data_IF_652871610039
#
_entry.id   IF_652871610039
#
_cell.length_a   1.000
_cell.length_b   1.000
_cell.length_c   1.000
_cell.angle_alpha   90.00
_cell.angle_beta   90.00
_cell.angle_gamma   90.00
#
_symmetry.space_group_name_H-M   'P 1'
#
loop_
_entity.id
_entity.type
_entity.pdbx_description
1 polymer ?
#
# COMPACT_ATOMS: atom_id res chain seq x y z
N UNK A 1 -40.75 -11.25 -16.22
CA UNK A 1 -41.36 -11.01 -14.53
C UNK A 1 -40.88 -12.08 -13.67
N UNK A 2 -39.63 -11.96 -12.78
CA UNK A 2 -39.27 -13.00 -11.76
C UNK A 2 -38.60 -12.63 -10.50
N UNK A 3 -39.38 -12.02 -9.59
CA UNK A 3 -39.06 -12.20 -8.12
C UNK A 3 -37.45 -11.89 -7.85
N UNK A 4 -37.33 -10.94 -7.38
CA UNK A 4 -36.36 -9.89 -6.56
C UNK A 4 -36.48 -10.50 -5.09
N UNK A 5 -35.38 -11.13 -4.17
CA UNK A 5 -35.03 -11.57 -3.16
C UNK A 5 -34.15 -11.63 -2.11
N UNK A 6 -33.98 -10.05 -1.71
CA UNK A 6 -33.19 -10.27 -0.71
C UNK A 6 -31.78 -11.08 -0.14
N UNK A 7 -30.81 -9.96 0.18
CA UNK A 7 -29.97 -10.54 1.39
C UNK A 7 -28.81 -9.20 1.64
N UNK A 8 -29.85 -8.11 2.32
CA UNK A 8 -29.02 -7.05 3.16
C UNK A 8 -28.34 -7.73 4.09
N UNK A 9 -27.22 -8.05 4.63
CA UNK A 9 -26.64 -8.26 6.02
C UNK A 9 -26.37 -7.14 6.66
N UNK A 10 -27.70 -7.26 7.36
CA UNK A 10 -27.57 -5.97 9.04
C UNK A 10 -26.26 -7.06 9.75
N UNK A 11 -25.37 -6.20 9.58
CA UNK A 11 -24.30 -6.39 10.91
C UNK A 11 -25.26 -5.68 12.34
N UNK A 12 -25.66 -6.47 12.73
CA UNK A 12 -26.10 -5.27 14.40
C UNK A 12 -24.88 -5.18 14.92
N UNK A 13 -24.48 -3.88 15.01
CA UNK A 13 -23.45 -3.90 16.34
C UNK A 13 -24.30 -3.82 17.75
N UNK A 14 -23.80 -4.80 18.14
CA UNK A 14 -24.18 -4.96 19.89
C UNK A 14 -24.17 -3.76 20.48
N UNK A 15 -24.88 -2.65 20.69
CA UNK A 15 -24.72 -1.71 21.53
C UNK A 15 -25.43 -2.09 22.97
N UNK A 16 -24.53 -2.74 24.08
CA UNK A 16 -24.69 -2.91 24.89
C UNK A 16 -25.48 -1.95 25.44
N UNK A 17 -26.06 -1.42 25.60
CA UNK A 17 -27.38 -0.21 26.40
C UNK A 17 -27.36 -1.36 28.24
N UNK A 18 -25.95 -0.68 28.60
CA UNK A 18 -26.31 -0.97 30.07
C UNK A 18 -27.83 0.40 30.20
N UNK A 19 -28.26 -0.71 31.07
CA UNK A 19 -29.46 0.47 31.73
C UNK A 19 -28.96 1.20 32.64
N UNK A 20 -29.52 3.00 32.48
CA UNK A 20 -29.07 4.12 33.43
C UNK A 20 -29.97 3.76 34.35
N UNK A 21 -29.75 3.07 35.52
CA UNK A 21 -30.34 3.58 36.61
C UNK A 21 -30.62 5.31 37.39
N UNK A 22 -31.27 5.42 37.11
CA UNK A 22 -30.97 6.90 37.80
C UNK A 22 -30.58 6.98 38.97
N UNK A 23 -29.50 7.36 39.37
CA UNK A 23 -28.99 8.03 40.68
C UNK A 23 -30.09 8.95 41.37
N UNK A 24 -30.96 8.36 42.09
CA UNK A 24 -31.57 9.45 42.77
C UNK A 24 -30.65 9.21 43.63
N UNK A 25 -30.11 11.03 43.70
CA UNK A 25 -29.33 11.54 44.60
C UNK A 25 -30.20 11.27 46.25
N UNK A 26 -29.96 10.18 47.08
CA UNK A 26 -29.90 10.58 48.15
C UNK A 26 -29.05 11.38 48.99
N UNK A 27 -29.15 12.60 49.39
CA UNK A 27 -28.60 14.14 50.32
C UNK A 27 -28.64 13.29 51.60
N UNK A 28 -27.40 12.85 52.22
CA UNK A 28 -27.35 12.13 53.72
C UNK A 28 -26.45 13.32 54.09
N UNK A 29 -25.96 14.01 55.18
CA UNK A 29 -25.17 14.96 55.28
C UNK A 29 -24.13 14.15 56.35
N UNK A 30 -23.17 13.60 56.04
CA UNK A 30 -22.05 13.25 56.53
C UNK A 30 -21.08 12.86 55.52
N UNK A 31 -20.30 13.26 55.75
CA UNK A 31 -19.12 13.47 54.98
C UNK A 31 -18.49 12.04 54.00
N UNK A 32 -18.79 11.18 53.33
CA UNK A 32 -17.77 10.57 52.35
C UNK A 32 -18.37 10.56 51.12
N UNK A 33 -17.49 11.17 50.26
CA UNK A 33 -17.65 11.00 48.93
C UNK A 33 -16.40 9.89 48.47
N UNK A 34 -17.42 8.63 48.89
CA UNK A 34 -17.13 7.60 47.64
C UNK A 34 -17.94 8.00 46.54
N UNK A 35 -17.21 9.03 46.03
CA UNK A 35 -17.35 8.89 44.69
C UNK A 35 -17.10 7.45 43.95
N UNK A 36 -18.34 6.93 43.47
CA UNK A 36 -18.45 5.45 42.77
C UNK A 36 -16.97 5.11 42.07
N UNK A 37 -16.27 4.57 42.41
CA UNK A 37 -14.98 4.04 41.65
C UNK A 37 -15.02 3.10 40.45
N UNK A 38 -16.01 3.83 39.47
CA UNK A 38 -16.32 3.15 38.57
C UNK A 38 -15.41 2.98 37.67
N UNK A 39 -14.75 2.08 37.14
CA UNK A 39 -13.90 1.29 36.32
C UNK A 39 -14.77 1.52 34.94
N UNK A 40 -14.40 2.21 33.88
CA UNK A 40 -15.29 1.66 32.83
C UNK A 40 -14.95 3.21 32.00
N UNK A 41 -15.90 2.98 30.27
CA UNK A 41 -15.74 4.05 29.73
C UNK A 41 -16.48 5.61 30.06
N UNK A 42 -16.11 6.59 29.83
CA UNK A 42 -16.91 8.01 30.57
C UNK A 42 -16.70 8.79 29.41
N UNK A 43 -17.93 9.52 28.74
CA UNK A 43 -18.28 10.06 28.14
C UNK A 43 -18.23 12.10 28.95
N UNK A 44 -17.31 12.48 28.88
CA UNK A 44 -17.12 13.74 29.60
C UNK A 44 -17.23 14.90 28.02
N UNK A 45 -18.59 15.81 27.84
CA UNK A 45 -18.70 16.92 26.72
C UNK A 45 -18.60 15.91 25.39
N UNK A 46 -17.52 16.13 24.56
CA UNK A 46 -17.69 14.75 23.16
C UNK A 46 -16.55 14.26 22.89
N UNK A 47 -15.56 13.96 24.24
CA UNK A 47 -14.50 13.31 24.42
C UNK A 47 -14.87 11.94 25.38
N UNK A 48 -14.29 11.03 25.04
CA UNK A 48 -14.00 9.73 25.91
C UNK A 48 -13.10 9.63 26.19
N UNK A 49 -13.09 8.52 27.68
CA UNK A 49 -12.32 8.77 28.45
C UNK A 49 -12.25 6.99 29.58
N UNK A 50 -11.24 6.24 29.96
CA UNK A 50 -11.39 5.21 30.51
C UNK A 50 -10.86 5.30 31.77
N UNK A 51 -11.46 5.15 32.67
CA UNK A 51 -11.30 5.29 34.38
C UNK A 51 -11.26 3.84 35.01
N UNK A 52 -10.16 3.79 35.63
CA UNK A 52 -9.55 2.60 36.18
C UNK A 52 -9.00 3.08 37.48
N UNK A 53 -9.93 2.44 38.69
CA UNK A 53 -9.08 2.79 40.39
C UNK A 53 -9.70 4.35 40.03
N UNK A 54 -10.60 4.96 40.00
CA UNK A 54 -10.81 6.12 40.05
C UNK A 54 -9.95 7.30 39.08
N UNK A 55 -9.18 6.91 38.42
CA UNK A 55 -8.30 7.37 37.61
C UNK A 55 -8.52 7.16 36.11
N UNK A 56 -7.99 8.30 34.94
CA UNK A 56 -8.44 7.94 33.73
C UNK A 56 -6.91 7.06 33.40
N UNK A 57 -7.47 6.52 32.31
CA UNK A 57 -5.60 5.33 32.14
C UNK A 57 -4.97 6.95 30.68
N UNK A 58 -4.18 6.57 30.73
CA UNK A 58 -3.03 7.92 29.74
C UNK A 58 -1.89 7.34 29.44
N UNK A 59 -1.49 7.62 28.03
CA UNK A 59 -0.47 7.04 27.34
C UNK A 59 -0.11 5.77 26.96
N UNK A 60 -1.76 4.60 26.76
CA UNK A 60 -1.66 3.42 26.66
C UNK A 60 -3.05 3.40 26.02
N UNK A 61 -2.98 1.82 25.46
CA UNK A 61 -3.71 1.04 24.64
C UNK A 61 -4.82 0.41 26.04
N UNK A 62 -5.91 0.26 25.78
CA UNK A 62 -6.78 -0.53 26.25
C UNK A 62 -7.77 -0.75 25.48
N UNK A 63 -7.27 -2.54 25.01
CA UNK A 63 -8.01 -2.93 24.24
C UNK A 63 -7.55 -2.47 22.29
N UNK A 64 -8.42 -1.86 21.98
CA UNK A 64 -8.20 -1.60 20.81
C UNK A 64 -8.31 0.20 20.64
N UNK A 65 -8.05 0.20 21.65
CA UNK A 65 -8.28 1.98 21.90
C UNK A 65 -6.93 2.75 22.49
N UNK A 66 -6.43 3.56 22.22
CA UNK A 66 -5.58 5.01 22.66
C UNK A 66 -5.83 5.84 23.35
N UNK A 67 -5.69 6.00 24.51
CA UNK A 67 -5.94 7.18 25.58
C UNK A 67 -4.46 7.68 25.68
N UNK A 68 -4.88 9.34 24.94
CA UNK A 68 -3.90 10.26 24.87
C UNK A 68 -3.03 10.54 26.27
N UNK A 69 -2.31 11.50 26.16
CA UNK A 69 -1.86 12.35 27.69
C UNK A 69 -2.47 12.81 28.62
N UNK A 70 -3.42 13.83 28.22
CA UNK A 70 -4.86 13.91 28.46
C UNK A 70 -5.60 13.20 29.01
N UNK A 71 -5.65 11.65 28.67
CA UNK A 71 -6.66 11.05 29.00
C UNK A 71 -7.37 10.49 27.88
N UNK A 72 -7.82 11.33 27.17
CA UNK A 72 -8.81 11.10 25.90
C UNK A 72 -8.49 10.27 24.91
N UNK A 73 -9.66 9.16 24.84
CA UNK A 73 -9.33 8.64 23.50
C UNK A 73 -9.38 9.29 22.46
N UNK A 74 -7.92 8.57 21.75
CA UNK A 74 -7.87 8.84 20.33
C UNK A 74 -9.09 8.80 19.10
N UNK A 75 -9.10 9.53 18.42
CA UNK A 75 -10.26 9.73 17.40
C UNK A 75 -9.85 10.48 16.08
N UNK A 76 -9.56 9.46 14.57
CA UNK A 76 -9.87 9.95 13.49
C UNK A 76 -8.42 10.78 13.17
N UNK A 77 -7.33 10.33 13.75
CA UNK A 77 -5.73 10.41 13.97
C UNK A 77 -4.85 9.47 14.02
N UNK A 78 -3.25 9.92 13.96
CA UNK A 78 -2.27 9.25 13.85
C UNK A 78 -2.39 9.40 15.14
N UNK A 79 -1.53 7.83 15.72
CA UNK A 79 -0.68 7.72 17.06
C UNK A 79 0.26 7.39 17.22
N UNK A 80 1.44 7.91 17.47
CA UNK A 80 2.78 7.26 17.88
C UNK A 80 2.76 6.19 19.00
N UNK A 81 2.77 4.74 19.30
CA UNK A 81 2.72 4.25 20.73
C UNK A 81 3.62 2.74 20.47
N UNK A 82 4.84 2.54 20.01
CA UNK A 82 5.30 1.88 19.78
C UNK A 82 5.11 0.98 18.08
N UNK A 83 5.44 2.02 17.50
CA UNK A 83 4.79 1.68 16.35
C UNK A 83 3.61 2.75 15.76
N UNK A 84 3.42 3.43 14.45
CA UNK A 84 2.92 3.90 14.07
C UNK A 84 1.44 3.51 13.61
N UNK A 85 0.32 4.02 14.65
CA UNK A 85 -1.59 3.44 14.15
C UNK A 85 -1.87 5.41 13.66
N UNK A 86 -2.97 4.52 13.10
CA UNK A 86 -4.57 5.34 12.32
C UNK A 86 -5.60 4.73 13.51
N UNK A 87 -6.06 5.76 14.19
CA UNK A 87 -7.39 5.69 14.80
C UNK A 87 -8.31 5.99 13.95
N UNK A 88 -9.44 5.21 14.15
CA UNK A 88 -10.58 5.22 12.99
C UNK A 88 -11.55 6.18 13.85
N UNK A 89 -12.66 6.52 12.47
CA UNK A 89 -13.64 7.82 13.51
C UNK A 89 -14.48 6.75 15.07
N UNK A 90 -14.23 5.48 14.77
CA UNK A 90 -14.83 4.66 15.78
C UNK A 90 -14.21 4.71 17.39
N UNK A 91 -13.04 5.51 17.23
CA UNK A 91 -11.75 5.20 18.19
C UNK A 91 -11.06 4.06 18.14
N UNK A 92 -10.97 2.91 17.53
CA UNK A 92 -10.31 1.66 17.14
C UNK A 92 -9.51 2.31 16.33
N UNK A 93 -8.16 1.50 16.63
CA UNK A 93 -6.92 1.45 15.22
C UNK A 93 -7.42 0.28 14.53
N UNK A 94 -7.09 0.93 13.19
CA UNK A 94 -7.69 0.27 11.70
C UNK A 94 -6.17 -0.45 11.99
N UNK A 95 -6.48 -1.76 11.04
CA UNK A 95 -5.81 -2.93 10.44
C UNK A 95 -6.28 -3.31 9.01
N UNK A 96 -5.02 -3.86 8.47
CA UNK A 96 -5.32 -4.57 7.10
C UNK A 96 -5.91 -3.56 6.33
N UNK A 97 -5.77 -2.10 6.00
CA UNK A 97 -5.93 -1.21 5.38
C UNK A 97 -5.52 0.07 5.07
N UNK A 98 -5.75 0.62 3.90
CA UNK A 98 -4.44 1.77 3.70
C UNK A 98 -5.74 3.01 4.17
N UNK A 99 -5.32 4.08 4.76
CA UNK A 99 -5.00 5.32 4.99
C UNK A 99 -4.56 6.23 4.36
N UNK A 100 -4.67 7.09 3.22
CA UNK A 100 -4.16 8.25 2.98
C UNK A 100 -2.92 7.64 2.17
N UNK A 101 -2.58 6.73 1.74
CA UNK A 101 -1.26 5.85 0.81
C UNK A 101 -0.35 5.54 1.67
N UNK A 102 -1.00 5.24 3.11
CA UNK A 102 -0.10 4.11 3.89
C UNK A 102 -0.94 3.06 5.01
N UNK A 103 -0.40 1.81 4.42
CA UNK A 103 -0.77 0.75 4.59
C UNK A 103 -0.72 0.11 6.27
N UNK A 104 -1.97 -0.07 6.89
CA UNK A 104 -1.70 -0.84 8.44
C UNK A 104 -1.62 -2.61 8.38
N UNK A 105 -0.83 -3.07 8.89
CA UNK A 105 -0.84 -4.18 8.99
C UNK A 105 -2.25 -5.10 9.74
N UNK A 106 -1.53 -6.22 10.10
CA UNK A 106 -2.24 -7.11 10.70
C UNK A 106 -2.24 -6.93 12.00
N UNK A 107 -1.35 -6.23 12.39
CA UNK A 107 -1.47 -5.69 14.14
C UNK A 107 -1.44 -4.23 14.05
N UNK A 108 -2.27 -3.44 13.16
CA UNK A 108 -2.44 -2.29 12.95
C UNK A 108 -1.32 -1.12 12.71
N UNK A 109 -0.08 -1.63 12.65
CA UNK A 109 1.32 -0.83 12.56
C UNK A 109 1.03 -0.34 11.29
N UNK A 110 1.58 0.90 10.91
CA UNK A 110 1.79 1.31 9.50
C UNK A 110 3.47 0.79 9.25
N UNK A 111 3.05 -0.17 8.07
CA UNK A 111 4.49 -0.70 7.29
C UNK A 111 4.70 0.09 6.59
N UNK A 112 6.38 0.06 6.48
CA UNK A 112 7.21 0.63 6.01
C UNK A 112 8.79 -0.10 5.57
N UNK A 113 8.97 0.47 4.64
CA UNK A 113 10.24 -0.30 4.30
C UNK A 113 10.05 -1.74 3.60
N UNK A 114 9.13 -1.76 3.19
CA UNK A 114 8.63 -3.41 2.98
C UNK A 114 7.57 -3.73 1.51
N UNK A 115 7.60 -4.81 1.11
CA UNK A 115 6.47 -5.45 -0.28
C UNK A 115 5.18 -5.81 0.68
N UNK A 116 3.85 -4.85 0.22
CA UNK A 116 3.03 -5.92 0.61
C UNK A 116 1.67 -6.35 -0.64
N UNK A 117 1.70 -7.73 -0.41
CA UNK A 117 0.29 -7.99 -1.66
C UNK A 117 -0.78 -7.54 -0.68
N UNK A 118 -1.45 -7.20 -1.39
CA UNK A 118 -3.08 -6.31 -1.03
C UNK A 118 -4.07 -7.22 -2.09
N UNK A 119 -4.56 -8.56 -1.51
CA UNK A 119 -5.83 -9.45 -1.95
C UNK A 119 -6.31 -8.35 -2.67
N UNK A 120 -7.42 -7.63 -1.89
CA UNK A 120 -8.60 -6.68 -2.37
C UNK A 120 -8.36 -5.83 -3.37
N UNK A 121 -7.04 -5.74 -4.01
CA UNK A 121 -6.86 -4.96 -5.07
C UNK A 121 -6.18 -5.96 -5.82
N UNK A 122 -5.81 -7.16 -5.50
CA UNK A 122 -4.72 -8.08 -6.33
C UNK A 122 -3.65 -7.71 -6.74
N UNK A 123 -2.62 -6.88 -5.88
CA UNK A 123 -1.43 -6.36 -6.53
C UNK A 123 -0.64 -6.09 -5.27
N UNK A 124 0.71 -6.07 -5.63
CA UNK A 124 1.64 -5.92 -5.19
C UNK A 124 1.89 -4.80 -4.63
N UNK A 125 2.63 -4.00 -3.68
CA UNK A 125 3.04 -2.64 -3.35
C UNK A 125 4.35 -2.35 -2.51
N UNK A 126 4.99 -1.28 -2.90
CA UNK A 126 6.23 -1.17 -2.34
C UNK A 126 5.82 0.02 -0.95
N UNK A 127 6.23 -0.45 0.30
CA UNK A 127 5.65 0.91 0.94
C UNK A 127 7.21 1.95 1.63
N UNK A 128 7.82 2.96 1.27
CA UNK A 128 8.50 3.24 1.38
C UNK A 128 9.03 3.52 2.95
N UNK A 129 10.66 4.28 3.25
CA UNK A 129 11.02 4.16 4.53
C UNK A 129 9.92 4.74 5.48
N UNK A 130 9.28 6.03 4.74
CA UNK A 130 8.20 6.76 5.08
C UNK A 130 7.38 5.77 5.18
N UNK A 131 6.30 5.19 5.19
CA UNK A 131 5.47 4.36 4.95
C UNK A 131 5.10 4.67 3.96
N UNK A 132 4.89 5.49 3.10
CA UNK A 132 3.96 5.95 2.08
C UNK A 132 4.34 5.08 0.85
N UNK A 133 3.27 4.42 0.18
CA UNK A 133 3.37 3.71 -1.12
C UNK A 133 3.86 4.56 -2.40
N UNK A 134 5.25 3.53 -2.76
CA UNK A 134 5.71 4.09 -4.08
C UNK A 134 5.39 3.92 -5.17
N UNK A 135 5.00 4.98 -6.29
CA UNK A 135 4.15 4.93 -7.22
C UNK A 135 5.27 5.92 -8.36
N UNK A 136 5.13 5.31 -10.01
CA UNK A 136 5.92 5.51 -11.05
C UNK A 136 7.16 5.66 -10.92
N UNK A 137 7.85 4.78 -10.02
CA UNK A 137 8.82 4.50 -9.45
C UNK A 137 9.77 3.28 -9.61
N UNK A 138 10.96 3.17 -9.55
CA UNK A 138 11.73 1.89 -9.52
C UNK A 138 12.09 1.49 -7.62
N UNK A 139 11.91 0.39 -7.49
CA UNK A 139 12.18 -0.66 -6.12
C UNK A 139 12.69 -1.39 -6.88
N UNK A 140 14.36 -1.24 -6.40
CA UNK A 140 14.89 -2.59 -7.33
C UNK A 140 15.06 -2.76 -8.97
N UNK A 141 14.59 -4.35 -8.62
CA UNK A 141 14.41 -4.67 -10.47
C UNK A 141 12.90 -4.43 -10.65
N UNK A 142 12.40 -4.17 -9.90
CA UNK A 142 10.64 -3.88 -10.32
C UNK A 142 10.32 -2.16 -10.47
N UNK A 143 9.18 -1.93 -11.59
CA UNK A 143 8.73 -0.91 -11.44
C UNK A 143 6.88 -0.85 -10.92
N UNK A 144 6.74 -0.04 -9.74
CA UNK A 144 5.29 0.76 -9.69
C UNK A 144 4.83 1.75 -10.52
N UNK A 145 3.74 1.09 -10.65
CA UNK A 145 2.46 1.93 -11.97
C UNK A 145 1.74 3.65 -10.97
N UNK A 146 1.64 4.18 -11.29
CA UNK A 146 0.74 5.03 -11.41
C UNK A 146 -0.40 5.12 -9.93
N UNK A 147 -0.72 3.77 -10.36
CA UNK A 147 -1.93 3.50 -9.15
C UNK A 147 -0.87 2.35 -7.60
N UNK A 148 0.26 2.58 -8.17
CA UNK A 148 1.42 2.21 -7.00
C UNK A 148 1.20 0.78 -6.95
N UNK A 149 0.51 -0.23 -7.88
CA UNK A 149 0.83 -1.39 -8.52
C UNK A 149 1.98 -2.07 -9.05
N UNK A 150 2.25 -2.59 -8.22
CA UNK A 150 3.54 -3.89 -9.39
C UNK A 150 3.37 -4.04 -10.70
N UNK A 151 4.18 -3.30 -11.44
CA UNK A 151 3.68 -3.85 -13.04
C UNK A 151 4.24 -5.28 -12.45
N UNK A 152 4.12 -6.14 -14.02
CA UNK A 152 4.56 -7.69 -14.13
C UNK A 152 3.66 -8.15 -15.55
N UNK A 153 4.63 -8.77 -16.21
CA UNK A 153 4.31 -9.20 -17.55
C UNK A 153 3.55 -8.30 -18.59
N UNK A 154 3.64 -6.77 -18.54
CA UNK A 154 3.74 -6.15 -19.41
C UNK A 154 4.72 -4.84 -19.57
N UNK A 155 4.49 -3.89 -20.41
CA UNK A 155 5.25 -2.82 -21.03
C UNK A 155 4.81 -1.82 -20.23
N UNK A 156 5.81 -0.76 -20.05
CA UNK A 156 5.92 0.24 -19.22
C UNK A 156 6.85 1.36 -19.95
N UNK A 157 6.34 2.51 -20.20
CA UNK A 157 7.37 3.83 -20.47
C UNK A 157 7.06 4.90 -19.27
N UNK A 158 8.63 4.72 -19.00
CA UNK A 158 8.90 5.50 -18.16
C UNK A 158 9.23 7.33 -18.52
N UNK A 159 8.60 7.98 -18.39
CA UNK A 159 8.48 9.63 -18.85
C UNK A 159 9.76 9.99 -17.73
N UNK A 160 10.66 9.57 -16.85
CA UNK A 160 11.96 10.48 -15.98
C UNK A 160 12.96 9.72 -16.96
N UNK A 161 12.78 8.39 -17.29
CA UNK A 161 14.09 7.79 -18.37
C UNK A 161 13.76 7.96 -20.21
N UNK A 162 12.59 8.62 -20.70
CA UNK A 162 12.14 8.54 -21.39
C UNK A 162 12.20 7.24 -22.36
N UNK A 163 11.58 6.01 -21.98
CA UNK A 163 12.51 4.98 -22.11
C UNK A 163 11.40 3.90 -21.91
N UNK A 164 11.08 3.04 -22.80
CA UNK A 164 10.44 1.86 -22.43
C UNK A 164 11.03 0.55 -21.68
N UNK A 165 10.26 -0.05 -21.44
CA UNK A 165 10.88 -1.40 -20.42
C UNK A 165 10.16 -2.52 -19.96
N UNK A 166 10.25 -3.48 -20.14
CA UNK A 166 9.52 -4.93 -20.30
C UNK A 166 9.92 -5.75 -19.29
N UNK A 167 8.42 -6.17 -18.07
CA UNK A 167 8.43 -6.58 -16.88
C UNK A 167 8.12 -7.87 -17.11
N UNK A 168 8.92 -8.77 -16.67
CA UNK A 168 8.95 -10.28 -16.91
C UNK A 168 7.82 -10.82 -15.90
N UNK A 169 7.15 -12.23 -16.15
CA UNK A 169 6.15 -12.94 -15.25
C UNK A 169 6.56 -12.71 -13.62
N UNK A 170 8.00 -12.86 -13.39
CA UNK A 170 8.48 -12.25 -12.28
C UNK A 170 8.19 -10.95 -11.62
N UNK A 171 7.79 -9.59 -12.28
CA UNK A 171 7.61 -8.38 -12.59
C UNK A 171 9.15 -7.73 -12.55
N UNK A 172 10.03 -8.68 -12.92
CA UNK A 172 11.70 -7.71 -13.22
C UNK A 172 12.02 -7.05 -14.59
N UNK A 173 11.94 -6.15 -14.58
CA UNK A 173 12.68 -5.53 -15.77
C UNK A 173 13.50 -6.29 -16.74
N UNK A 174 12.97 -6.55 -17.60
CA UNK A 174 14.38 -7.55 -18.93
C UNK A 174 15.33 -6.82 -18.97
N UNK A 175 16.45 -6.97 -19.24
CA UNK A 175 17.69 -6.56 -19.45
C UNK A 175 18.88 -7.56 -20.29
N UNK A 176 19.71 -7.52 -21.09
CA UNK A 176 20.69 -8.16 -21.43
C UNK A 176 19.74 -9.46 -22.25
N UNK A 177 18.34 -9.02 -23.20
CA UNK A 177 17.42 -9.98 -23.75
C UNK A 177 16.58 -9.34 -24.53
N UNK A 178 16.56 -10.61 -25.20
CA UNK A 178 15.49 -10.63 -26.26
C UNK A 178 14.03 -10.63 -25.70
N UNK A 179 12.95 -9.56 -26.03
CA UNK A 179 11.71 -10.56 -25.94
C UNK A 179 11.30 -10.14 -27.37
N UNK A 180 10.47 -11.16 -27.74
CA UNK A 180 10.05 -11.11 -29.31
C UNK A 180 11.15 -10.05 -30.26
N UNK A 181 10.73 -9.45 -31.07
CA UNK A 181 11.59 -8.32 -31.82
C UNK A 181 12.63 -7.45 -31.36
N UNK A 182 12.48 -7.15 -29.83
CA UNK A 182 12.70 -6.16 -29.29
C UNK A 182 14.23 -6.63 -28.13
N UNK A 183 15.02 -5.40 -28.13
CA UNK A 183 16.15 -5.85 -27.08
C UNK A 183 16.37 -4.99 -25.87
N UNK A 184 16.15 -5.41 -25.01
CA UNK A 184 16.70 -4.90 -23.30
C UNK A 184 17.97 -5.08 -23.67
N UNK A 185 18.71 -3.56 -23.19
CA UNK A 185 19.67 -3.39 -22.98
C UNK A 185 20.00 -3.72 -21.64
N UNK A 186 21.59 -3.61 -21.16
CA UNK A 186 21.90 -3.85 -19.99
C UNK A 186 21.20 -2.94 -18.72
N UNK A 187 20.93 -1.37 -18.46
CA UNK A 187 19.98 -0.55 -18.00
C UNK A 187 18.33 -1.17 -17.92
N UNK A 188 18.26 -2.27 -18.68
CA UNK A 188 16.68 -2.46 -19.23
C UNK A 188 15.77 -1.45 -19.75
N UNK A 189 16.36 -0.47 -20.42
CA UNK A 189 15.88 0.13 -21.95
C UNK A 189 15.94 -0.69 -23.40
N UNK A 190 14.88 -0.73 -23.71
CA UNK A 190 14.74 -0.74 -24.91
C UNK A 190 15.27 -0.26 -26.00
N UNK A 191 16.28 -1.07 -26.86
CA UNK A 191 16.62 -0.32 -27.68
C UNK A 191 16.04 -0.40 -29.04
N UNK A 192 16.56 0.93 -29.27
CA UNK A 192 15.51 1.59 -30.76
C UNK A 192 16.91 3.16 -31.73
N UNK A 193 16.29 2.67 -32.90
CA UNK A 193 17.34 3.88 -33.82
C UNK A 193 19.09 3.26 -33.41
N UNK A 194 19.21 2.26 -33.23
CA UNK A 194 20.51 2.16 -32.92
C UNK A 194 20.79 0.66 -33.27
N UNK A 195 22.20 0.38 -33.28
CA UNK A 195 22.98 -1.09 -33.57
C UNK A 195 23.46 -1.74 -32.00
N UNK A 196 23.07 -2.75 -31.40
CA UNK A 196 23.70 -3.54 -30.21
C UNK A 196 24.14 -4.55 -30.82
N UNK A 197 25.27 -5.59 -30.26
CA UNK A 197 25.69 -6.23 -30.02
C UNK A 197 24.99 -7.47 -28.82
N UNK A 198 24.83 -8.36 -28.98
CA UNK A 198 24.60 -9.70 -28.64
C UNK A 198 25.73 -10.30 -28.87
N UNK A 199 26.26 -10.43 -27.26
CA UNK A 199 27.21 -11.57 -27.03
C UNK A 199 27.06 -12.98 -27.12
N UNK A 200 25.75 -13.87 -27.03
CA UNK A 200 25.34 -14.70 -27.18
C UNK A 200 24.90 -15.36 -28.37
N UNK A 201 24.28 -14.55 -29.41
CA UNK A 201 24.34 -14.84 -30.88
C UNK A 201 25.52 -14.40 -31.78
N UNK A 202 26.41 -13.79 -31.05
CA UNK A 202 27.83 -13.29 -31.69
C UNK A 202 27.86 -12.05 -32.84
N UNK A 203 26.58 -11.74 -32.70
CA UNK A 203 25.99 -10.94 -33.61
C UNK A 203 25.47 -9.50 -33.49
N UNK A 204 25.87 -8.38 -34.76
CA UNK A 204 25.47 -7.32 -34.42
C UNK A 204 24.12 -7.27 -34.90
N UNK A 205 23.18 -6.29 -34.51
CA UNK A 205 21.73 -6.56 -34.91
C UNK A 205 21.08 -4.54 -34.74
N UNK A 206 20.22 -4.45 -36.02
CA UNK A 206 20.25 -3.11 -36.10
C UNK A 206 18.76 -2.71 -35.56
N UNK A 207 18.52 -2.15 -34.35
CA UNK A 207 16.98 -1.31 -33.33
C UNK A 207 16.50 -0.37 -34.31
N UNK A 208 15.07 -0.70 -34.96
CA UNK A 208 14.69 0.53 -35.83
C UNK A 208 13.93 1.53 -34.72
N UNK A 209 13.25 2.54 -35.13
CA UNK A 209 12.92 3.39 -34.30
C UNK A 209 11.60 3.02 -33.70
N UNK A 210 10.61 2.01 -34.18
CA UNK A 210 9.70 1.35 -33.34
C UNK A 210 10.37 0.37 -32.17
N UNK A 211 11.71 -0.08 -31.90
CA UNK A 211 12.46 -0.89 -31.22
C UNK A 211 12.43 -2.32 -31.81
N UNK A 212 12.09 -2.47 -33.05
CA UNK A 212 12.06 -4.11 -33.47
C UNK A 212 13.13 -3.98 -34.47
N UNK A 213 13.84 -5.11 -33.83
CA UNK A 213 15.17 -5.31 -35.03
C UNK A 213 14.92 -5.18 -36.74
N UNK A 214 15.89 -5.12 -37.29
CA UNK A 214 15.30 -5.10 -38.84
C UNK A 214 16.00 -6.41 -39.15
N UNK A 215 15.30 -6.97 -40.50
CA UNK A 215 15.67 -7.62 -40.63
C UNK A 215 15.64 -8.15 -42.11
N UNK A 216 16.38 -8.77 -43.24
CA UNK A 216 16.20 -8.79 -44.68
C UNK A 216 15.94 -7.73 -45.08
N UNK A 217 16.37 -6.25 -45.06
CA UNK A 217 16.87 -4.96 -45.08
C UNK A 217 18.01 -4.15 -45.30
N UNK A 218 18.31 -3.35 -45.88
CA UNK A 218 19.41 -2.33 -45.84
C UNK A 218 19.17 -1.45 -44.40
N UNK A 219 20.28 -0.91 -44.23
CA UNK A 219 20.93 -0.36 -42.55
C UNK A 219 21.77 0.43 -43.10
N UNK A 220 21.27 1.59 -44.05
CA UNK A 220 22.59 2.39 -44.21
C UNK A 220 23.03 1.90 -45.54
N UNK A 221 24.28 1.46 -45.40
CA UNK A 221 25.06 0.91 -46.32
C UNK A 221 25.54 -0.88 -45.78
N UNK A 222 24.87 -1.04 -44.55
CA UNK A 222 24.65 -2.18 -43.69
C UNK A 222 23.86 -3.27 -44.14
N UNK A 223 24.09 -4.73 -44.66
CA UNK A 223 22.14 -5.85 -44.80
C UNK A 223 22.39 -6.80 -43.29
N UNK A 224 21.02 -6.44 -43.10
CA UNK A 224 20.77 -7.55 -42.53
C UNK A 224 19.96 -8.50 -43.01
N UNK A 225 20.92 -9.89 -42.44
CA UNK A 225 20.07 -10.77 -43.01
C UNK A 225 18.43 -11.38 -42.89
N UNK A 226 17.96 -12.51 -42.83
CA UNK A 226 16.32 -13.14 -42.62
C UNK A 226 16.30 -12.87 -40.72
N UNK A 227 17.53 -13.32 -40.02
CA UNK A 227 17.85 -13.39 -38.65
C UNK A 227 17.76 -12.16 -37.86
N UNK A 228 17.86 -11.06 -39.24
CA UNK A 228 18.50 -9.77 -38.87
C UNK A 228 20.07 -9.59 -38.14
N UNK A 229 20.70 -10.57 -38.20
CA UNK A 229 22.32 -10.25 -38.12
C UNK A 229 22.83 -9.59 -39.01
N UNK A 230 23.39 -8.76 -39.24
CA UNK A 230 24.64 -7.86 -39.85
C UNK A 230 25.49 -9.21 -40.57
N UNK A 231 25.37 -8.84 -41.87
CA UNK A 231 26.25 -9.62 -42.62
C UNK A 231 26.95 -8.63 -43.49
N UNK A 232 28.24 -9.16 -43.19
CA UNK A 232 29.82 -8.72 -43.68
C UNK A 232 29.45 -8.86 -45.42
#
# INVERSE_FOLDING_TARGET
MKSNKFLKKLIVAMLSVTLLVPATSFLDKSNNYAQAVTNGWHKIGSDWYYYMGGKPLKNQWYNDYYLKSDGKMAKSEWISARGDYYIGSDGKYVKNTWVNGYYLGTDGKMVTSTWIYDKNYNGWYYLSYFGKYKKNAWEGDYYLKSDGKRAYNEWIFDKSYNAWYRLGNDGRYLRNTWYKDYYFKSNGKMAHDEWIFDGHYFGHYYLKSDGKYARNEWVGRYWVGPDGKYVK
#
